data_IF_590266590127
#
_entry.id   IF_590266590127
#
_cell.length_a   1.000
_cell.length_b   1.000
_cell.length_c   1.000
_cell.angle_alpha   90.00
_cell.angle_beta   90.00
_cell.angle_gamma   90.00
#
_symmetry.space_group_name_H-M   'P 1'
#
loop_
_entity.id
_entity.type
_entity.pdbx_description
1 polymer ?
#
# COMPACT_ATOMS: atom_id res chain seq x y z
N UNK A 1 -30.16 5.95 -12.99
CA UNK A 1 -29.18 5.57 -13.67
C UNK A 1 -29.23 4.09 -13.52
N UNK A 2 -28.76 3.39 -15.05
CA UNK A 2 -28.75 1.66 -14.84
C UNK A 2 -27.20 1.63 -13.75
N UNK A 3 -27.26 0.60 -12.88
CA UNK A 3 -26.14 0.64 -12.19
C UNK A 3 -25.41 -0.34 -12.90
N UNK A 4 -25.49 -1.01 -14.11
CA UNK A 4 -24.30 -1.86 -14.62
C UNK A 4 -23.73 -1.21 -15.50
N UNK A 5 -24.42 -0.29 -16.59
CA UNK A 5 -24.02 0.71 -17.52
C UNK A 5 -22.77 1.64 -16.89
N UNK A 6 -23.12 2.34 -15.46
CA UNK A 6 -22.17 3.02 -14.55
C UNK A 6 -20.94 1.71 -14.49
N UNK A 7 -21.18 0.59 -13.65
CA UNK A 7 -20.21 -0.58 -13.59
C UNK A 7 -19.24 -0.41 -14.80
N UNK A 8 -19.93 -0.61 -16.33
CA UNK A 8 -18.68 -0.55 -17.38
C UNK A 8 -18.61 0.51 -17.80
N UNK A 9 -18.96 1.71 -17.60
CA UNK A 9 -17.92 3.15 -17.39
C UNK A 9 -17.25 3.08 -16.55
N UNK A 10 -17.37 2.64 -15.41
CA UNK A 10 -16.20 3.07 -14.53
C UNK A 10 -14.82 1.51 -14.46
N UNK A 11 -15.26 0.66 -15.44
CA UNK A 11 -14.11 -0.58 -15.66
C UNK A 11 -13.30 -0.07 -16.16
N UNK A 12 -13.36 1.07 -16.96
CA UNK A 12 -12.56 1.51 -17.75
C UNK A 12 -11.27 2.16 -17.08
N UNK A 13 -11.73 2.50 -15.56
CA UNK A 13 -10.55 3.63 -14.68
C UNK A 13 -10.50 2.86 -13.61
N UNK A 14 -11.13 2.24 -13.30
CA UNK A 14 -11.14 1.53 -11.57
C UNK A 14 -11.06 -0.12 -12.12
N UNK A 15 -9.78 -0.76 -11.59
CA UNK A 15 -9.41 -1.95 -11.31
C UNK A 15 -10.57 -2.86 -10.52
N UNK A 16 -11.17 -4.03 -10.81
CA UNK A 16 -12.24 -4.96 -10.27
C UNK A 16 -13.52 -4.17 -9.50
N UNK A 17 -14.02 -3.16 -10.39
CA UNK A 17 -15.01 -2.55 -9.98
C UNK A 17 -16.69 -3.40 -9.62
N UNK A 18 -16.42 -4.75 -10.32
CA UNK A 18 -17.06 -5.47 -9.89
C UNK A 18 -17.47 -6.02 -8.40
N UNK A 19 -16.58 -5.71 -7.70
CA UNK A 19 -16.33 -6.48 -6.80
C UNK A 19 -16.67 -5.43 -5.57
N UNK A 20 -16.99 -4.31 -6.39
CA UNK A 20 -17.04 -3.01 -5.31
C UNK A 20 -18.83 -3.12 -4.77
N UNK A 21 -19.12 -2.85 -3.39
CA UNK A 21 -20.47 -2.53 -3.42
C UNK A 21 -21.32 -1.19 -4.17
N UNK A 22 -22.17 -1.79 -4.23
CA UNK A 22 -23.30 -1.10 -5.12
C UNK A 22 -23.14 0.82 -4.73
N UNK A 23 -23.58 0.26 -3.57
CA UNK A 23 -23.27 2.02 -2.48
C UNK A 23 -22.38 3.07 -3.15
N UNK A 24 -21.50 1.84 -2.95
CA UNK A 24 -19.65 2.73 -3.35
C UNK A 24 -19.69 2.94 -4.82
N UNK A 25 -20.58 2.13 -5.69
CA UNK A 25 -20.00 2.65 -7.18
C UNK A 25 -21.63 3.71 -7.31
N UNK A 26 -22.08 3.58 -7.11
CA UNK A 26 -22.99 5.14 -6.77
C UNK A 26 -22.65 6.33 -6.39
N UNK A 27 -21.68 6.21 -5.30
CA UNK A 27 -20.86 7.17 -4.67
C UNK A 27 -19.76 8.00 -5.96
N UNK A 28 -19.21 6.65 -6.14
CA UNK A 28 -17.81 6.88 -6.83
C UNK A 28 -18.44 7.46 -8.19
N UNK A 29 -19.29 7.22 -8.88
CA UNK A 29 -20.24 7.26 -10.32
C UNK A 29 -20.27 9.23 -10.28
N UNK A 30 -21.18 9.27 -9.29
CA UNK A 30 -21.52 10.98 -8.82
C UNK A 30 -20.46 11.54 -9.03
N UNK A 31 -19.18 11.35 -8.33
CA UNK A 31 -18.22 12.47 -7.94
C UNK A 31 -17.23 12.30 -8.78
N UNK A 32 -16.92 10.50 -9.14
CA UNK A 32 -15.65 10.87 -10.11
C UNK A 32 -16.02 10.55 -11.31
N UNK A 33 -16.53 10.00 -11.77
CA UNK A 33 -16.66 9.34 -13.25
C UNK A 33 -16.47 10.57 -14.35
N UNK A 34 -17.25 11.66 -14.06
CA UNK A 34 -17.23 13.02 -15.00
C UNK A 34 -15.56 13.40 -14.89
N UNK A 35 -15.06 13.52 -13.95
CA UNK A 35 -13.48 13.96 -14.12
C UNK A 35 -12.24 12.65 -14.47
N UNK A 36 -13.39 11.53 -14.25
CA UNK A 36 -12.15 10.48 -14.74
C UNK A 36 -12.26 10.54 -16.32
N UNK A 37 -13.84 10.96 -17.14
CA UNK A 37 -13.65 10.96 -18.30
C UNK A 37 -12.74 12.44 -18.92
N UNK A 38 -12.89 13.90 -18.32
CA UNK A 38 -11.63 14.57 -18.06
C UNK A 38 -10.63 14.30 -18.34
N UNK A 39 -9.95 13.75 -17.45
CA UNK A 39 -8.77 13.52 -17.35
C UNK A 39 -8.08 12.89 -18.54
N UNK A 40 -9.22 11.60 -18.70
CA UNK A 40 -8.90 10.41 -20.27
C UNK A 40 -8.97 11.40 -21.64
N UNK A 41 -9.82 12.50 -21.69
CA UNK A 41 -9.36 13.88 -22.41
C UNK A 41 -8.03 14.09 -22.51
N UNK A 42 -7.63 14.48 -21.26
CA UNK A 42 -6.35 15.36 -21.32
C UNK A 42 -5.41 14.30 -21.42
N UNK A 43 -5.35 12.94 -21.50
CA UNK A 43 -4.42 11.86 -21.66
C UNK A 43 -3.66 11.67 -20.05
N UNK A 44 -4.63 11.98 -19.30
CA UNK A 44 -4.10 11.89 -17.90
C UNK A 44 -4.75 10.49 -17.08
N UNK A 45 -4.05 9.79 -16.81
CA UNK A 45 -4.35 8.15 -16.27
C UNK A 45 -4.96 8.46 -14.97
N UNK A 46 -5.59 7.34 -14.69
CA UNK A 46 -6.18 7.45 -13.34
C UNK A 46 -5.31 6.75 -11.99
N UNK A 47 -4.87 7.51 -11.31
CA UNK A 47 -3.88 6.80 -10.26
C UNK A 47 -4.31 6.23 -9.27
N UNK A 48 -3.45 5.25 -9.13
CA UNK A 48 -3.81 4.46 -7.14
C UNK A 48 -2.08 4.47 -6.67
N UNK A 49 -2.18 3.63 -5.08
CA UNK A 49 -1.09 3.39 -4.57
C UNK A 49 -0.60 5.03 -3.86
N UNK A 50 0.67 4.92 -3.59
CA UNK A 50 1.24 6.21 -2.99
C UNK A 50 1.01 7.59 -3.71
N UNK A 51 0.93 8.62 -3.01
CA UNK A 51 0.18 10.04 -3.57
C UNK A 51 1.54 11.01 -3.56
N UNK A 52 1.82 11.26 -4.71
CA UNK A 52 3.15 12.14 -5.02
C UNK A 52 2.99 13.76 -4.38
N UNK A 53 4.11 14.77 -4.23
CA UNK A 53 4.14 15.69 -3.30
C UNK A 53 3.47 16.89 -4.25
N UNK A 54 2.92 16.76 -5.71
CA UNK A 54 2.18 17.69 -6.30
C UNK A 54 0.92 17.15 -6.11
N UNK A 55 0.61 15.86 -5.80
CA UNK A 55 -1.12 15.70 -5.54
C UNK A 55 -1.24 16.05 -3.92
N UNK A 56 0.01 16.09 -3.38
CA UNK A 56 -0.39 16.70 -1.55
C UNK A 56 -0.31 17.71 -1.10
N UNK A 57 0.09 18.49 -2.40
CA UNK A 57 0.29 19.95 -2.44
C UNK A 57 -0.67 20.43 -3.05
N UNK A 58 -1.50 19.43 -3.74
CA UNK A 58 -3.17 20.24 -4.57
C UNK A 58 -4.41 19.77 -3.73
N UNK A 59 -3.92 19.08 -2.45
CA UNK A 59 -5.07 18.13 -1.55
C UNK A 59 -5.02 19.89 -0.42
N UNK A 60 -3.51 20.18 -0.16
CA UNK A 60 -3.57 21.51 0.87
C UNK A 60 -4.53 22.59 -0.07
N UNK A 61 -4.15 22.45 -1.13
CA UNK A 61 -4.82 23.92 -1.39
C UNK A 61 -6.20 23.92 -1.65
N UNK A 62 -7.12 22.66 -1.94
CA UNK A 62 -8.23 22.67 -1.96
C UNK A 62 -8.77 22.38 -0.78
N UNK A 63 -8.20 21.97 0.44
CA UNK A 63 -8.84 22.49 1.48
C UNK A 63 -8.78 23.91 2.09
N UNK A 64 -7.32 24.45 1.90
CA UNK A 64 -7.36 25.85 2.51
C UNK A 64 -8.29 26.85 1.37
N UNK A 65 -8.82 26.36 -0.24
CA UNK A 65 -10.15 26.78 -0.57
C UNK A 65 -10.95 26.60 -0.09
N UNK A 66 -11.67 25.40 -0.03
CA UNK A 66 -13.14 24.88 0.73
C UNK A 66 -13.11 25.82 2.28
N UNK A 67 -11.79 26.13 3.57
CA UNK A 67 -12.21 26.59 4.12
C UNK A 67 -12.48 28.10 4.30
N UNK A 68 -11.75 28.82 3.14
CA UNK A 68 -12.01 30.16 2.79
C UNK A 68 -13.86 30.53 2.24
N UNK A 69 -14.01 29.35 1.56
CA UNK A 69 -15.15 29.86 1.08
C UNK A 69 -16.17 29.64 2.32
N UNK A 70 -16.26 28.27 2.72
CA UNK A 70 -17.05 28.53 4.14
C UNK A 70 -17.03 28.75 6.00
N UNK A 71 -15.94 29.79 5.60
CA UNK A 71 -15.54 30.03 7.04
C UNK A 71 -15.06 28.91 8.00
N UNK A 72 -15.22 27.63 7.74
CA UNK A 72 -14.59 26.68 8.60
C UNK A 72 -13.63 26.78 9.33
N UNK A 73 -13.35 26.81 10.71
CA UNK A 73 -11.71 27.95 11.81
C UNK A 73 -10.66 26.75 10.94
N UNK A 74 -10.96 25.35 11.09
CA UNK A 74 -9.60 24.65 10.76
C UNK A 74 -10.15 23.45 9.93
N UNK A 75 -9.14 23.06 9.13
CA UNK A 75 -9.30 21.63 8.63
C UNK A 75 -9.01 20.32 9.83
N UNK A 76 -8.90 20.32 10.71
CA UNK A 76 -9.58 19.05 11.88
C UNK A 76 -10.42 19.39 11.68
N UNK A 77 -11.81 20.55 12.17
CA UNK A 77 -12.55 20.68 12.05
C UNK A 77 -13.70 19.70 10.82
N UNK A 78 -13.29 20.51 10.21
CA UNK A 78 -13.66 19.99 8.30
C UNK A 78 -13.19 18.42 8.34
N UNK A 79 -12.09 17.57 8.47
CA UNK A 79 -11.84 16.65 8.23
C UNK A 79 -12.14 15.33 9.95
N UNK A 80 -12.40 16.17 10.65
CA UNK A 80 -12.62 15.09 11.92
C UNK A 80 -13.65 16.06 12.57
N UNK A 81 -15.02 16.29 11.56
CA UNK A 81 -16.27 16.74 12.45
C UNK A 81 -16.85 15.96 13.77
N UNK A 82 -16.65 14.75 13.65
CA UNK A 82 -17.12 13.97 14.85
C UNK A 82 -16.78 14.25 16.41
N UNK A 83 -15.25 15.23 16.47
CA UNK A 83 -14.30 15.33 17.38
C UNK A 83 -15.27 16.63 18.18
N UNK A 84 -16.31 17.67 17.01
CA UNK A 84 -16.28 18.92 17.53
C UNK A 84 -18.11 18.70 17.06
N UNK A 85 -18.76 18.06 18.19
CA UNK A 85 -20.39 18.19 18.10
C UNK A 85 -21.21 19.22 17.76
N UNK A 86 -20.78 20.03 18.33
CA UNK A 86 -21.47 21.79 18.43
C UNK A 86 -21.43 22.26 17.18
N UNK A 87 -20.47 21.55 16.03
CA UNK A 87 -20.43 22.46 15.26
C UNK A 87 -20.70 21.26 13.85
N UNK A 88 -21.21 20.09 14.54
CA UNK A 88 -21.36 19.05 13.25
C UNK A 88 -22.40 19.41 12.61
N UNK A 89 -23.13 19.81 12.86
CA UNK A 89 -24.98 20.31 11.81
C UNK A 89 -24.45 21.20 10.48
N UNK A 90 -23.71 22.33 11.24
CA UNK A 90 -23.78 23.56 10.71
C UNK A 90 -21.93 22.69 9.30
N UNK A 91 -21.58 22.15 9.60
CA UNK A 91 -19.68 21.81 8.92
C UNK A 91 -20.49 20.45 8.24
N UNK A 92 -22.02 19.60 8.63
CA UNK A 92 -22.30 18.83 7.19
C UNK A 92 -22.86 19.76 6.50
N UNK A 93 -23.60 20.55 6.89
CA UNK A 93 -24.69 21.20 5.88
C UNK A 93 -23.72 22.40 4.68
N UNK A 94 -23.14 22.95 5.28
CA UNK A 94 -21.30 23.83 4.47
C UNK A 94 -21.20 22.49 3.46
N UNK A 95 -20.72 21.27 3.90
CA UNK A 95 -19.87 20.14 3.28
C UNK A 95 -20.86 19.76 1.80
N UNK A 96 -22.69 19.74 2.18
CA UNK A 96 -23.14 19.45 0.81
C UNK A 96 -23.67 20.74 0.06
N UNK A 97 -23.93 21.59 0.69
CA UNK A 97 -23.93 23.40 0.20
C UNK A 97 -22.65 23.58 -1.12
N UNK A 98 -21.55 23.55 -0.52
CA UNK A 98 -20.19 23.67 -1.37
C UNK A 98 -19.84 22.06 -2.20
N UNK A 99 -20.49 21.34 -2.00
CA UNK A 99 -19.83 19.89 -2.66
C UNK A 99 -18.51 19.83 -2.26
N UNK A 100 -18.10 19.45 -1.14
CA UNK A 100 -16.89 19.30 -0.68
C UNK A 100 -16.11 18.12 -1.18
N UNK A 101 -16.67 17.44 -1.04
CA UNK A 101 -16.43 15.94 -1.52
C UNK A 101 -15.70 16.37 -3.37
N UNK A 102 -16.50 17.13 -4.04
CA UNK A 102 -15.62 17.53 -5.67
C UNK A 102 -14.44 18.63 -5.40
N UNK A 103 -14.86 19.44 -4.47
CA UNK A 103 -13.66 20.65 -4.49
C UNK A 103 -13.00 20.14 -3.54
N UNK A 104 -12.75 18.99 -3.12
CA UNK A 104 -11.26 18.29 -2.33
C UNK A 104 -10.55 17.76 -3.57
N UNK A 105 -11.38 16.82 -4.27
CA UNK A 105 -10.51 16.39 -5.43
C UNK A 105 -10.42 16.95 -6.65
N UNK A 106 -10.90 18.18 -6.79
CA UNK A 106 -10.41 18.85 -7.88
C UNK A 106 -8.83 19.16 -8.47
N UNK A 107 -8.76 18.40 -9.67
CA UNK A 107 -7.33 18.29 -10.18
C UNK A 107 -6.55 17.35 -9.61
N UNK A 108 -7.17 16.04 -9.14
CA UNK A 108 -6.37 15.25 -8.78
C UNK A 108 -6.86 14.20 -9.19
N UNK A 109 -6.24 13.22 -9.99
CA UNK A 109 -6.63 11.98 -11.25
C UNK A 109 -6.50 10.83 -10.07
N UNK A 110 -7.39 10.91 -9.16
CA UNK A 110 -7.62 9.57 -8.12
C UNK A 110 -9.32 9.89 -7.69
N UNK A 111 -9.60 8.73 -7.25
CA UNK A 111 -10.95 8.56 -6.63
C UNK A 111 -11.31 9.09 -5.56
N UNK A 112 -12.04 10.08 -5.08
CA UNK A 112 -12.50 11.12 -3.95
C UNK A 112 -12.14 10.50 -2.89
N UNK A 113 -12.73 9.03 -2.44
CA UNK A 113 -12.20 8.73 -1.20
C UNK A 113 -10.69 8.37 -0.82
N UNK A 114 -10.22 8.07 -1.82
CA UNK A 114 -8.93 7.97 -1.87
C UNK A 114 -8.14 9.45 -1.33
N UNK A 115 -8.50 9.95 -1.89
CA UNK A 115 -8.10 11.78 -1.73
C UNK A 115 -8.42 11.98 -0.45
N UNK A 116 -9.67 11.83 0.29
CA UNK A 116 -10.44 12.13 1.60
C UNK A 116 -9.65 11.47 2.21
N UNK A 117 -9.57 10.27 2.08
CA UNK A 117 -8.50 9.31 2.93
C UNK A 117 -6.73 9.95 3.38
N UNK A 118 -6.38 10.50 2.84
CA UNK A 118 -5.01 10.97 2.36
C UNK A 118 -5.38 12.10 3.03
N UNK A 119 -6.39 13.25 2.96
CA UNK A 119 -6.68 14.57 3.31
C UNK A 119 -6.74 14.42 4.84
N UNK A 120 -7.59 13.54 5.68
CA UNK A 120 -7.07 12.76 6.86
C UNK A 120 -6.00 12.72 7.40
N UNK A 121 -5.43 11.83 6.54
CA UNK A 121 -4.03 11.56 6.92
C UNK A 121 -3.15 12.80 7.50
N UNK A 122 -2.87 13.49 6.52
CA UNK A 122 -2.68 14.70 6.44
C UNK A 122 -2.92 15.62 7.26
N UNK A 123 -4.14 15.87 7.67
CA UNK A 123 -4.32 17.14 8.62
C UNK A 123 -5.05 16.54 10.42
N UNK A 124 -4.52 14.72 10.24
CA UNK A 124 -4.58 14.42 11.83
C UNK A 124 -3.57 14.72 12.66
N UNK A 125 -3.83 15.81 13.82
CA UNK A 125 -2.94 16.48 14.38
C UNK A 125 -2.61 15.05 15.82
N UNK A 126 -3.52 13.77 15.61
CA UNK A 126 -2.84 12.35 16.38
C UNK A 126 -2.30 11.56 15.64
N UNK A 127 -1.77 12.30 14.50
CA UNK A 127 -0.71 11.23 13.25
C UNK A 127 0.62 11.99 13.92
N UNK A 128 1.67 11.29 13.50
CA UNK A 128 2.95 11.28 13.53
C UNK A 128 3.88 11.64 15.01
N UNK A 129 2.94 10.97 16.11
CA UNK A 129 3.12 11.23 17.31
C UNK A 129 4.21 10.22 18.41
N UNK A 130 5.10 10.09 16.96
CA UNK A 130 6.61 8.95 17.33
C UNK A 130 6.36 7.53 17.92
N UNK A 131 7.59 7.08 18.10
CA UNK A 131 7.64 5.62 18.72
C UNK A 131 6.34 5.85 19.79
N UNK A 132 5.82 4.30 20.32
CA UNK A 132 5.21 4.29 21.71
C UNK A 132 5.72 3.97 22.75
N UNK A 133 5.85 4.48 24.14
CA UNK A 133 6.64 4.26 24.99
C UNK A 133 5.97 3.43 26.01
N UNK A 134 6.44 2.75 26.58
CA UNK A 134 5.63 1.25 27.69
C UNK A 134 4.82 1.64 28.12
N UNK A 135 4.69 2.28 28.66
CA UNK A 135 3.59 3.62 29.65
C UNK A 135 2.48 3.28 28.35
N UNK A 136 2.44 3.82 27.43
CA UNK A 136 1.45 3.92 26.09
C UNK A 136 1.22 2.64 25.65
N UNK A 137 2.14 1.54 26.02
CA UNK A 137 1.58 0.35 25.52
C UNK A 137 0.63 -0.50 26.47
N UNK A 138 1.50 -0.11 27.32
CA UNK A 138 0.60 -0.68 28.84
C UNK A 138 -1.19 0.13 28.88
N UNK A 139 -1.49 1.26 28.48
CA UNK A 139 -2.30 1.99 28.72
C UNK A 139 -3.14 1.63 27.35
N UNK A 140 -2.45 1.35 26.26
CA UNK A 140 -3.41 0.04 25.12
C UNK A 140 -4.08 -0.44 25.37
N UNK A 141 -3.46 -1.66 26.04
CA UNK A 141 -3.70 -2.34 26.41
C UNK A 141 -4.85 -2.75 27.42
N UNK A 142 -4.87 -1.89 28.48
CA UNK A 142 -6.43 -1.34 29.26
C UNK A 142 -7.20 -0.76 28.29
N UNK A 143 -6.96 0.08 27.64
CA UNK A 143 -7.99 0.64 26.72
C UNK A 143 -9.17 -0.12 25.95
N UNK A 144 -7.85 -1.32 25.86
CA UNK A 144 -8.36 -2.50 24.31
C UNK A 144 -9.80 -3.05 25.29
N UNK A 145 -8.80 -3.70 26.78
CA UNK A 145 -9.88 -4.42 27.30
C UNK A 145 -10.95 -4.20 27.81
N UNK A 146 -10.89 -2.81 28.31
CA UNK A 146 -12.56 -2.45 28.12
C UNK A 146 -13.37 -1.74 27.17
N UNK A 147 -12.90 -1.47 26.45
CA UNK A 147 -13.72 -0.56 24.57
C UNK A 147 -13.60 -1.77 23.79
N UNK A 148 -12.69 -3.07 23.40
CA UNK A 148 -12.57 -3.96 22.83
C UNK A 148 -11.75 -3.25 21.12
N UNK A 149 -12.34 -3.42 19.93
CA UNK A 149 -11.99 -2.91 18.71
C UNK A 149 -12.82 -1.59 18.63
N UNK A 150 -13.02 -1.05 19.45
CA UNK A 150 -13.31 0.53 19.45
C UNK A 150 -12.23 1.49 19.13
N UNK A 151 -11.40 1.73 18.03
CA UNK A 151 -10.01 1.91 17.74
C UNK A 151 -10.81 3.47 17.28
N UNK A 152 -11.54 3.95 16.82
CA UNK A 152 -12.34 5.63 17.46
C UNK A 152 -12.22 5.72 19.01
N UNK A 153 -12.52 5.34 19.86
CA UNK A 153 -12.61 5.68 20.99
C UNK A 153 -11.42 5.39 21.44
N UNK A 154 -10.68 4.29 21.32
CA UNK A 154 -9.06 4.17 21.88
C UNK A 154 -8.21 5.59 21.60
N UNK A 155 -8.57 5.77 20.00
CA UNK A 155 -7.51 6.72 19.48
C UNK A 155 -7.75 8.15 20.09
N UNK A 156 -8.79 8.83 19.82
CA UNK A 156 -9.63 9.71 21.61
C UNK A 156 -8.80 9.92 22.55
N UNK A 157 -8.96 8.69 23.60
CA UNK A 157 -8.35 8.01 24.52
C UNK A 157 -6.40 8.72 24.68
N UNK A 158 -5.93 7.83 23.39
CA UNK A 158 -4.61 7.80 23.29
C UNK A 158 -4.13 9.34 22.45
N UNK A 159 -4.76 10.05 22.14
CA UNK A 159 -4.33 11.26 21.15
C UNK A 159 -3.65 10.86 20.51
N UNK A 160 -4.15 9.56 19.48
CA UNK A 160 -3.13 9.08 18.62
C UNK A 160 -4.12 8.53 17.15
N UNK A 161 -3.25 8.62 16.07
CA UNK A 161 -4.35 7.99 14.82
C UNK A 161 -4.58 6.51 15.11
N UNK A 162 -6.55 6.30 14.78
CA UNK A 162 -7.25 5.23 14.82
C UNK A 162 -6.45 4.14 14.42
N UNK A 163 -5.35 4.25 13.15
CA UNK A 163 -4.93 3.27 12.85
C UNK A 163 -3.66 2.91 13.04
N UNK A 164 -3.17 3.79 13.72
CA UNK A 164 -1.64 3.69 14.80
C UNK A 164 -1.91 2.60 15.55
N UNK A 165 -3.09 3.28 16.52
CA UNK A 165 -3.23 2.36 17.63
C UNK A 165 -3.97 1.22 17.66
N UNK A 166 -4.21 1.08 16.47
CA UNK A 166 -5.67 -0.54 15.86
C UNK A 166 -3.78 -1.30 15.35
N UNK A 167 -3.14 -0.92 14.89
CA UNK A 167 -1.84 -1.23 14.50
C UNK A 167 -0.84 -1.86 15.47
N UNK A 168 -0.76 -0.78 16.45
CA UNK A 168 0.50 -1.12 17.42
C UNK A 168 -0.71 -2.57 18.49
N UNK A 169 -1.91 -1.97 18.65
CA UNK A 169 -2.56 -3.35 19.36
C UNK A 169 -2.09 -4.62 18.86
N UNK A 170 -2.51 -5.02 17.23
CA UNK A 170 -2.32 -6.15 16.60
C UNK A 170 -1.23 -6.52 16.81
N UNK A 171 0.60 -5.48 17.15
CA UNK A 171 1.67 -5.70 17.32
C UNK A 171 1.58 -6.07 18.68
N UNK A 172 1.03 -6.21 19.97
CA UNK A 172 1.61 -6.15 21.02
C UNK A 172 0.60 -7.17 21.51
N UNK A 173 -0.70 -7.48 20.97
CA UNK A 173 -1.45 -8.22 21.70
C UNK A 173 -1.17 -9.69 22.21
N UNK A 174 -0.10 -10.45 22.22
CA UNK A 174 0.31 -11.51 22.29
C UNK A 174 2.19 -11.46 22.47
N UNK A 175 2.38 -12.20 23.83
CA UNK A 175 4.05 -12.25 23.98
C UNK A 175 4.80 -12.61 22.37
N UNK A 176 5.57 -12.00 21.80
CA UNK A 176 5.70 -12.29 20.15
C UNK A 176 7.72 -12.56 20.62
N UNK A 177 7.79 -13.48 19.70
CA UNK A 177 9.37 -13.41 19.68
C UNK A 177 10.27 -12.17 18.83
N UNK A 178 11.05 -11.98 19.40
CA UNK A 178 11.86 -10.56 18.89
C UNK A 178 13.36 -11.64 18.19
N UNK A 179 14.07 -11.23 17.44
CA UNK A 179 15.02 -11.62 16.91
C UNK A 179 15.32 -12.58 16.01
N UNK A 180 16.13 -13.67 15.32
CA UNK A 180 16.36 -14.97 14.55
C UNK A 180 14.92 -15.63 14.40
N UNK A 181 14.99 -16.24 13.57
CA UNK A 181 13.57 -17.24 13.39
C UNK A 181 14.62 -18.91 13.22
N UNK A 182 13.88 -19.72 14.24
CA UNK A 182 13.89 -20.82 14.49
C UNK A 182 13.78 -21.53 13.03
N UNK A 183 14.43 -22.64 13.28
CA UNK A 183 14.31 -24.00 12.05
C UNK A 183 12.82 -24.57 12.26
N UNK A 184 11.93 -24.60 13.52
CA UNK A 184 10.69 -25.09 13.97
C UNK A 184 9.72 -23.88 13.26
N UNK A 185 10.16 -22.34 14.13
CA UNK A 185 9.34 -21.08 13.82
C UNK A 185 9.34 -21.36 11.91
N UNK A 186 9.88 -21.06 11.21
CA UNK A 186 10.35 -21.20 9.70
C UNK A 186 9.26 -22.14 9.04
N UNK A 187 9.59 -23.42 9.44
CA UNK A 187 8.87 -24.39 8.93
C UNK A 187 7.16 -24.50 9.55
N UNK A 188 6.71 -24.19 10.76
CA UNK A 188 5.24 -23.52 10.94
C UNK A 188 5.18 -22.50 10.07
N UNK A 189 5.78 -21.46 9.47
CA UNK A 189 5.07 -20.28 8.95
C UNK A 189 5.03 -21.15 7.13
N UNK A 190 5.74 -21.62 6.88
CA UNK A 190 5.97 -22.50 5.52
C UNK A 190 4.34 -23.40 5.71
N UNK A 191 4.56 -24.03 6.49
CA UNK A 191 2.81 -24.87 6.94
C UNK A 191 1.70 -24.24 6.54
N UNK A 192 1.93 -23.29 7.30
CA UNK A 192 0.51 -22.35 7.51
C UNK A 192 0.55 -21.34 5.97
N UNK A 193 1.40 -20.89 5.34
CA UNK A 193 0.87 -20.73 4.63
C UNK A 193 0.83 -21.32 2.93
N UNK A 194 1.05 -22.77 3.20
CA UNK A 194 0.65 -23.54 2.37
C UNK A 194 -0.85 -23.78 2.58
N UNK A 195 -1.17 -24.32 3.97
CA UNK A 195 -2.53 -24.53 4.39
C UNK A 195 -3.38 -23.66 3.34
N UNK A 196 -3.23 -22.18 3.39
CA UNK A 196 -4.06 -21.18 3.56
C UNK A 196 -3.70 -21.09 1.65
N UNK A 197 -3.05 -21.12 1.42
CA UNK A 197 -3.16 -21.25 -0.54
C UNK A 197 -3.71 -22.40 -0.87
N UNK A 198 -3.99 -23.77 0.07
CA UNK A 198 -4.57 -25.28 -0.74
C UNK A 198 -5.92 -24.91 -0.13
N UNK A 199 -6.52 -24.29 0.94
CA UNK A 199 -7.64 -23.92 1.11
C UNK A 199 -8.74 -23.06 0.00
N UNK A 200 -7.48 -22.04 -0.65
CA UNK A 200 -7.62 -21.15 -1.61
C UNK A 200 -8.22 -21.50 -2.78
N UNK A 201 -7.26 -22.52 -3.46
CA UNK A 201 -7.88 -23.32 -5.02
C UNK A 201 -8.72 -24.39 -4.13
N UNK A 202 -8.75 -25.11 -3.31
CA UNK A 202 -10.06 -26.06 -3.37
C UNK A 202 -11.37 -24.96 -2.88
N UNK A 203 -11.51 -24.37 -2.63
CA UNK A 203 -12.91 -22.81 -3.01
C UNK A 203 -12.92 -22.18 -4.38
N UNK A 204 -11.84 -22.67 -5.30
CA UNK A 204 -11.65 -21.51 -6.39
C UNK A 204 -12.33 -22.79 -7.57
N UNK A 205 -11.91 -24.21 -6.88
CA UNK A 205 -12.49 -25.01 -8.04
C UNK A 205 -14.03 -26.01 -7.63
N UNK A 206 -14.62 -25.05 -7.64
CA UNK A 206 -15.93 -25.40 -7.69
C UNK A 206 -16.93 -26.14 -8.81
N UNK A 207 -16.08 -26.45 -9.64
CA UNK A 207 -16.61 -27.45 -10.96
C UNK A 207 -16.76 -28.71 -10.45
N UNK A 208 -17.29 -29.86 -10.13
CA UNK A 208 -17.49 -31.35 -9.93
C UNK A 208 -17.14 -32.31 -10.51
N UNK A 209 -16.47 -31.96 -11.73
CA UNK A 209 -15.92 -32.88 -12.38
C UNK A 209 -14.27 -33.07 -13.61
N UNK A 210 -13.67 -33.17 -12.17
CA UNK A 210 -12.34 -33.61 -12.25
C UNK A 210 -11.41 -34.22 -11.72
N UNK A 211 -11.80 -35.28 -11.17
CA UNK A 211 -11.70 -36.48 -10.12
C UNK A 211 -10.68 -37.10 -11.27
N UNK A 212 -9.48 -36.64 -11.75
CA UNK A 212 -8.13 -37.88 -12.00
C UNK A 212 -7.27 -37.60 -11.24
N UNK A 213 -7.05 -38.26 -10.12
CA UNK A 213 -5.49 -38.59 -9.52
C UNK A 213 -4.28 -37.96 -10.31
N UNK A 214 -4.11 -36.39 -9.83
CA UNK A 214 -2.82 -35.96 -10.16
C UNK A 214 -1.59 -36.23 -8.73
N UNK A 215 -0.50 -36.91 -9.00
CA UNK A 215 -0.01 -37.84 -7.55
C UNK A 215 0.08 -36.36 -6.63
N UNK A 216 0.85 -36.56 -5.32
CA UNK A 216 0.99 -35.73 -4.33
C UNK A 216 2.69 -35.28 -4.25
N UNK A 217 3.04 -34.65 -5.68
CA UNK A 217 4.43 -34.43 -5.18
C UNK A 217 4.27 -32.66 -5.93
N UNK A 218 4.13 -32.66 -6.63
CA UNK A 218 4.60 -31.20 -7.87
C UNK A 218 3.19 -30.38 -8.16
N UNK A 219 2.62 -30.03 -7.24
CA UNK A 219 1.79 -28.46 -7.70
C UNK A 219 3.05 -27.86 -7.34
N UNK A 220 3.21 -27.34 -8.62
CA UNK A 220 4.16 -26.03 -9.06
C UNK A 220 2.99 -24.74 -9.07
N UNK A 221 2.95 -24.32 -7.70
CA UNK A 221 2.15 -23.32 -7.46
C UNK A 221 3.03 -22.21 -8.23
N UNK A 222 2.28 -22.07 -9.31
CA UNK A 222 2.22 -20.66 -10.26
C UNK A 222 2.81 -19.30 -9.36
N UNK A 223 3.82 -18.92 -9.84
CA UNK A 223 4.84 -17.92 -8.93
C UNK A 223 3.53 -16.69 -8.93
N UNK A 224 2.72 -16.39 -9.74
CA UNK A 224 1.53 -15.63 -9.72
C UNK A 224 1.03 -16.00 -8.40
N UNK A 225 0.36 -16.90 -8.28
CA UNK A 225 -0.40 -17.48 -7.08
C UNK A 225 -0.18 -16.73 -6.13
N UNK A 226 1.70 -17.45 -5.83
CA UNK A 226 2.27 -16.96 -4.22
C UNK A 226 2.15 -15.41 -4.28
N UNK A 227 1.69 -14.49 -4.99
CA UNK A 227 2.50 -12.50 -4.77
C UNK A 227 0.53 -12.75 -4.56
N UNK A 228 -0.43 -13.65 -4.40
CA UNK A 228 -1.85 -13.42 -4.18
C UNK A 228 -1.22 -12.14 -2.21
N UNK A 229 -2.97 -11.84 -2.18
CA UNK A 229 -3.09 -11.23 -0.66
C UNK A 229 -3.53 -12.69 0.05
N UNK A 230 -2.56 -12.85 1.12
CA UNK A 230 -2.20 -13.87 1.90
C UNK A 230 -2.76 -12.98 3.35
N UNK A 231 -3.73 -13.88 3.87
CA UNK A 231 -4.32 -13.47 5.12
C UNK A 231 -3.59 -13.59 6.57
N UNK A 232 -2.43 -12.63 6.69
CA UNK A 232 -1.33 -12.84 7.20
C UNK A 232 -1.49 -12.74 9.15
N UNK A 233 -3.08 -12.58 9.04
CA UNK A 233 -3.86 -12.58 10.91
C UNK A 233 -4.24 -13.86 10.84
N UNK A 234 -4.33 -14.64 9.39
CA UNK A 234 -5.13 -15.81 10.10
C UNK A 234 -3.59 -17.18 10.12
N UNK A 235 -2.69 -16.32 9.35
CA UNK A 235 -1.16 -17.38 9.33
C UNK A 235 -0.39 -16.57 10.63
N UNK A 236 -0.32 -15.34 11.15
CA UNK A 236 0.09 -15.23 12.60
C UNK A 236 -0.19 -15.78 14.03
N UNK A 237 -2.04 -16.38 13.83
CA UNK A 237 -2.65 -17.03 14.28
C UNK A 237 -1.98 -18.43 14.41
N UNK A 238 -1.92 -19.22 13.67
CA UNK A 238 -1.36 -20.28 13.51
C UNK A 238 -0.30 -20.91 13.42
N UNK A 239 1.23 -19.87 13.29
CA UNK A 239 2.32 -19.33 13.61
C UNK A 239 2.37 -19.35 15.20
N UNK A 240 1.35 -18.81 15.80
CA UNK A 240 1.69 -18.35 17.37
C UNK A 240 2.53 -17.93 17.61
N UNK A 241 4.07 -18.02 17.45
CA UNK A 241 4.87 -16.91 17.69
C UNK A 241 5.49 -15.97 17.83
N UNK A 242 4.89 -15.58 16.17
CA UNK A 242 5.07 -14.05 15.67
C UNK A 242 3.90 -13.43 15.25
N UNK A 243 4.67 -12.00 15.24
CA UNK A 243 3.08 -11.25 14.75
C UNK A 243 3.26 -11.09 12.98
N UNK A 244 2.02 -10.67 12.50
CA UNK A 244 1.76 -11.42 10.71
C UNK A 244 2.76 -10.47 10.25
N UNK A 245 3.29 -8.87 10.63
CA UNK A 245 4.33 -8.55 9.65
C UNK A 245 5.65 -9.28 9.78
N UNK A 246 6.04 -9.75 10.73
CA UNK A 246 7.20 -10.42 10.73
C UNK A 246 7.22 -11.71 10.15
N UNK A 247 5.47 -12.64 9.74
CA UNK A 247 5.81 -13.56 9.25
C UNK A 247 5.42 -12.96 7.57
N UNK A 248 4.87 -11.92 7.72
CA UNK A 248 5.01 -11.67 5.93
C UNK A 248 6.07 -10.94 5.71
N UNK A 249 7.33 -10.78 6.31
CA UNK A 249 8.56 -10.48 5.89
C UNK A 249 9.31 -11.57 6.11
N UNK A 250 9.16 -12.65 6.57
CA UNK A 250 9.98 -14.25 6.91
C UNK A 250 9.68 -14.91 5.65
N UNK A 251 8.26 -14.62 5.02
CA UNK A 251 7.84 -15.25 3.96
C UNK A 251 8.54 -14.89 2.46
N UNK A 252 8.47 -13.55 2.57
CA UNK A 252 8.97 -12.77 1.45
C UNK A 252 10.94 -13.02 1.11
N UNK A 253 11.73 -13.62 2.50
CA UNK A 253 13.12 -13.73 2.05
C UNK A 253 12.80 -15.38 1.87
N UNK A 254 12.09 -15.79 2.84
CA UNK A 254 12.08 -17.70 2.37
C UNK A 254 11.33 -17.45 0.72
N UNK A 255 10.11 -17.09 -0.28
CA UNK A 255 9.97 -16.79 -1.42
C UNK A 255 11.25 -16.83 -2.33
N UNK A 256 12.03 -15.48 -2.08
CA UNK A 256 13.06 -15.39 -2.85
C UNK A 256 14.17 -16.41 -2.66
N UNK A 257 14.39 -16.65 -1.50
CA UNK A 257 15.47 -17.67 -1.72
C UNK A 257 15.07 -19.26 -2.31
N UNK A 258 13.47 -19.29 -2.23
CA UNK A 258 13.07 -20.39 -3.62
C UNK A 258 13.32 -20.02 -4.95
N UNK A 259 13.01 -18.94 -5.29
CA UNK A 259 12.60 -18.24 -6.67
C UNK A 259 14.19 -18.00 -6.96
N UNK A 260 15.19 -18.11 -6.31
CA UNK A 260 16.69 -17.52 -6.46
C UNK A 260 17.16 -19.41 -6.73
N UNK A 261 16.77 -20.37 -6.19
CA UNK A 261 17.31 -21.57 -5.61
C UNK A 261 18.51 -21.17 -4.89
N UNK A 262 18.53 -20.75 -4.08
CA UNK A 262 19.74 -19.97 -3.31
C UNK A 262 21.03 -19.55 -3.76
N UNK A 263 21.11 -19.20 -4.90
CA UNK A 263 21.93 -18.42 -5.94
C UNK A 263 21.88 -16.86 -5.57
N UNK A 264 22.65 -16.42 -5.00
CA UNK A 264 22.62 -14.84 -4.96
C UNK A 264 22.75 -13.84 -5.63
N UNK A 265 21.61 -13.69 -6.47
CA UNK A 265 21.64 -12.36 -7.00
C UNK A 265 22.25 -11.01 -6.54
N UNK A 266 22.90 -10.40 -7.42
CA UNK A 266 23.61 -9.33 -6.78
C UNK A 266 24.77 -9.18 -5.63
N UNK A 267 25.43 -10.33 -5.96
CA UNK A 267 27.07 -10.30 -6.05
C UNK A 267 27.52 -10.86 -7.23
N UNK A 268 28.98 -10.66 -7.34
CA UNK A 268 30.28 -10.59 -8.24
C UNK A 268 29.59 -10.24 -9.28
N UNK A 269 30.34 -10.61 -10.67
CA UNK A 269 29.60 -9.77 -12.23
C UNK A 269 28.12 -10.20 -12.41
N UNK A 270 27.84 -10.96 -12.26
CA UNK A 270 26.35 -11.33 -12.47
C UNK A 270 25.58 -10.07 -11.59
N UNK A 271 26.14 -9.76 -10.33
CA UNK A 271 25.59 -8.86 -9.69
C UNK A 271 25.42 -7.23 -10.13
N UNK A 272 26.62 -7.22 -10.57
CA UNK A 272 26.98 -5.63 -11.74
C UNK A 272 25.83 -5.27 -12.74
N UNK A 273 26.39 -6.39 -13.32
CA UNK A 273 25.13 -6.30 -14.56
C UNK A 273 23.85 -6.56 -14.04
N UNK A 274 23.32 -6.88 -13.44
CA UNK A 274 21.33 -6.75 -12.60
C UNK A 274 21.48 -5.05 -12.31
N UNK A 275 22.76 -4.80 -11.60
CA UNK A 275 21.83 -3.55 -11.20
C UNK A 275 22.28 -2.50 -12.65
N UNK A 276 22.77 -2.61 -13.96
CA UNK A 276 23.38 -2.18 -14.83
C UNK A 276 22.01 -2.40 -15.86
N UNK A 277 21.67 -3.34 -15.78
CA UNK A 277 19.90 -3.45 -16.72
C UNK A 277 19.05 -2.60 -15.35
N UNK A 278 19.15 -2.90 -14.61
CA UNK A 278 18.11 -2.24 -13.62
C UNK A 278 18.02 -0.62 -13.72
N UNK A 279 19.56 0.53 -13.56
CA UNK A 279 19.59 1.65 -14.20
C UNK A 279 18.89 1.67 -15.51
N UNK A 280 19.53 1.31 -16.50
CA UNK A 280 18.89 1.64 -18.21
C UNK A 280 17.47 1.37 -18.21
N UNK A 281 16.51 0.56 -17.63
CA UNK A 281 15.31 -0.59 -17.93
C UNK A 281 14.89 1.16 -16.75
N UNK A 282 15.38 1.55 -15.81
CA UNK A 282 14.80 2.99 -14.75
C UNK A 282 14.63 3.87 -15.69
N UNK A 283 15.64 4.17 -16.29
CA UNK A 283 15.73 5.32 -17.06
C UNK A 283 15.22 5.24 -18.72
N UNK A 284 15.14 4.36 -19.15
CA UNK A 284 14.17 4.13 -20.33
C UNK A 284 12.44 4.37 -20.16
N UNK A 285 11.90 4.15 -19.05
CA UNK A 285 10.36 4.25 -18.54
C UNK A 285 10.48 5.46 -18.47
N UNK A 286 11.40 6.74 -18.36
CA UNK A 286 10.98 8.13 -18.03
C UNK A 286 10.14 8.80 -17.14
N UNK A 287 10.00 8.23 -16.02
CA UNK A 287 8.63 8.25 -15.05
C UNK A 287 9.24 9.02 -14.25
N UNK A 288 8.01 10.00 -13.47
CA UNK A 288 8.91 11.31 -12.83
C UNK A 288 8.22 10.76 -11.12
N UNK A 289 7.66 9.85 -10.86
CA UNK A 289 7.56 9.07 -9.49
C UNK A 289 8.10 7.70 -9.80
N UNK A 290 8.35 7.16 -8.34
CA UNK A 290 8.84 6.17 -8.14
C UNK A 290 7.27 5.35 -7.99
N UNK A 291 5.95 5.53 -7.72
CA UNK A 291 5.32 4.97 -7.87
C UNK A 291 4.06 4.36 -9.66
N UNK A 292 4.51 5.50 -10.54
CA UNK A 292 4.48 5.04 -11.85
C UNK A 292 5.11 4.42 -12.45
N UNK A 293 6.10 3.72 -11.89
CA UNK A 293 6.76 1.70 -12.65
C UNK A 293 6.00 1.01 -11.79
N UNK A 294 5.94 0.39 -12.98
CA UNK A 294 5.76 -1.39 -13.10
C UNK A 294 6.84 -2.21 -12.96
N UNK A 295 6.51 -2.47 -11.56
CA UNK A 295 7.88 -3.06 -10.71
C UNK A 295 7.63 -4.74 -11.06
N UNK A 296 6.47 -5.10 -11.43
CA UNK A 296 5.69 -6.49 -11.94
C UNK A 296 7.08 -6.99 -13.17
N UNK A 297 6.67 -5.79 -14.02
CA UNK A 297 7.16 -5.89 -15.50
C UNK A 297 8.90 -6.26 -15.38
N UNK A 298 9.33 -5.28 -14.46
CA UNK A 298 10.85 -5.10 -13.93
C UNK A 298 11.24 -6.05 -13.44
N UNK A 299 10.57 -6.80 -12.10
CA UNK A 299 10.91 -7.87 -11.79
C UNK A 299 10.71 -9.01 -12.73
N UNK A 300 10.20 -9.41 -13.69
CA UNK A 300 10.01 -10.27 -14.54
C UNK A 300 11.35 -10.59 -15.23
N UNK A 301 11.96 -9.22 -15.95
CA UNK A 301 12.62 -9.03 -16.70
C UNK A 301 14.25 -9.02 -15.99
N UNK A 302 14.17 -8.70 -14.55
CA UNK A 302 15.33 -8.91 -13.64
C UNK A 302 15.41 -10.69 -13.20
N UNK A 303 15.19 -11.79 -13.84
CA UNK A 303 15.08 -13.25 -13.33
C UNK A 303 13.88 -13.68 -12.60
N UNK A 304 12.74 -13.00 -12.61
CA UNK A 304 11.62 -13.81 -12.20
C UNK A 304 11.51 -13.59 -10.63
N UNK A 305 12.01 -12.47 -9.98
CA UNK A 305 12.26 -12.19 -8.59
C UNK A 305 10.77 -11.20 -8.12
N UNK A 306 10.57 -11.71 -6.87
CA UNK A 306 9.28 -10.85 -5.98
C UNK A 306 9.41 -9.14 -6.49
N UNK A 307 9.01 -8.99 -6.69
CA UNK A 307 8.83 -7.21 -6.73
C UNK A 307 9.32 -6.82 -5.47
N UNK A 308 9.10 -7.14 -4.30
CA UNK A 308 10.01 -6.10 -2.88
C UNK A 308 11.13 -6.47 -3.01
N UNK A 309 11.98 -7.41 -3.57
CA UNK A 309 13.33 -7.65 -3.75
C UNK A 309 13.74 -6.58 -4.79
N UNK A 310 13.25 -6.50 -6.13
CA UNK A 310 13.63 -5.09 -6.77
C UNK A 310 13.69 -4.45 -5.96
N UNK A 311 12.59 -3.50 -5.63
CA UNK A 311 12.45 -2.56 -5.13
C UNK A 311 13.42 -2.21 -4.09
N UNK A 312 13.41 -3.34 -2.80
CA UNK A 312 14.64 -3.12 -1.62
C UNK A 312 16.09 -3.02 -2.95
N UNK A 313 16.44 -3.60 -3.66
CA UNK A 313 18.07 -3.41 -4.54
C UNK A 313 17.94 -1.89 -5.05
N UNK A 314 16.67 -1.42 -5.63
CA UNK A 314 17.05 -0.21 -6.05
C UNK A 314 16.96 0.87 -5.02
N UNK A 315 16.49 0.37 -4.17
CA UNK A 315 16.67 1.52 -2.41
C UNK A 315 17.75 1.69 -2.05
N UNK A 316 18.88 0.38 -2.07
CA UNK A 316 20.01 0.31 -1.36
C UNK A 316 21.12 0.91 -2.37
N UNK A 317 20.78 0.95 -4.06
CA UNK A 317 21.22 1.60 -4.96
C UNK A 317 20.98 2.99 -4.84
N UNK A 318 20.07 3.47 -4.93
CA UNK A 318 19.85 5.08 -4.81
C UNK A 318 20.51 5.35 -3.12
N UNK A 319 20.31 4.99 -1.95
CA UNK A 319 20.98 5.23 -0.56
C UNK A 319 22.37 5.46 -0.69
N UNK A 320 23.17 4.46 -1.42
CA UNK A 320 24.71 3.96 -1.04
C UNK A 320 25.83 4.65 -2.59
N UNK A 321 24.38 4.65 -3.55
CA UNK A 321 25.09 5.56 -4.59
C UNK A 321 25.17 7.19 -5.12
N UNK A 322 23.98 7.25 -4.79
CA UNK A 322 23.46 9.00 -5.08
C UNK A 322 23.21 9.79 -4.15
N UNK A 323 24.23 10.84 -3.78
CA UNK A 323 24.65 12.32 -3.13
C UNK A 323 23.33 12.76 -2.59
N UNK A 324 23.10 13.17 -1.55
CA UNK A 324 22.29 14.08 -1.21
C UNK A 324 20.68 13.64 -1.45
N UNK A 325 20.51 12.20 -2.03
CA UNK A 325 19.41 11.53 -2.83
C UNK A 325 18.02 11.93 -2.14
N UNK A 326 18.00 12.71 -0.37
CA UNK A 326 16.87 12.98 0.07
C UNK A 326 16.57 14.58 -0.59
N UNK A 327 16.87 15.42 -1.08
CA UNK A 327 17.02 16.78 -1.87
C UNK A 327 16.69 16.39 -3.37
N UNK A 328 17.17 15.41 -3.91
CA UNK A 328 16.29 15.06 -5.74
C UNK A 328 14.92 14.71 -5.71
N UNK A 329 14.58 14.99 -6.45
CA UNK A 329 13.43 14.39 -7.23
C UNK A 329 13.60 12.56 -7.41
N UNK A 330 12.66 11.93 -8.34
CA UNK A 330 13.11 10.71 -8.49
C UNK A 330 13.14 11.17 -9.86
N UNK A 331 13.35 11.69 -10.64
CA UNK A 331 14.20 11.67 -12.18
C UNK A 331 15.17 12.21 -12.39
N UNK A 332 15.82 13.39 -11.19
CA UNK A 332 17.28 13.49 -10.89
C UNK A 332 17.96 12.30 -10.35
N UNK A 333 17.41 11.49 -9.88
CA UNK A 333 18.00 10.10 -9.11
C UNK A 333 18.31 9.35 -9.81
N UNK A 334 16.88 8.75 -11.18
CA UNK A 334 17.66 8.19 -11.92
C UNK A 334 18.27 8.50 -13.38
N UNK A 335 18.44 10.17 -13.40
CA UNK A 335 19.16 10.68 -14.24
C UNK A 335 20.95 10.41 -13.50
N UNK A 336 21.33 10.30 -12.04
CA UNK A 336 21.97 10.52 -11.73
C UNK A 336 22.51 8.92 -11.65
N UNK A 337 21.91 8.10 -11.30
CA UNK A 337 22.39 6.67 -11.60
C UNK A 337 23.07 6.36 -12.91
N UNK A 338 21.75 6.71 -13.88
CA UNK A 338 22.23 7.00 -15.26
C UNK A 338 23.39 7.48 -15.79
N UNK A 339 23.57 8.39 -15.81
CA UNK A 339 24.99 9.21 -16.46
C UNK A 339 26.14 9.14 -15.69
N UNK A 340 25.63 9.14 -13.85
CA UNK A 340 26.98 8.95 -13.34
C UNK A 340 27.87 8.08 -12.78
N UNK A 341 26.44 6.93 -12.07
CA UNK A 341 26.81 5.55 -11.66
C UNK A 341 26.96 4.26 -12.75
N UNK A 342 26.47 4.62 -13.84
CA UNK A 342 25.98 3.49 -14.47
C UNK A 342 27.50 3.31 -15.30
N UNK A 343 28.20 4.17 -16.20
CA UNK A 343 29.67 3.50 -16.27
C UNK A 343 30.35 3.46 -15.73
N UNK A 344 30.37 3.85 -13.98
CA UNK A 344 31.50 3.29 -13.16
C UNK A 344 31.14 1.41 -13.26
N UNK A 345 29.92 1.27 -12.99
CA UNK A 345 29.76 -0.10 -12.80
C UNK A 345 30.00 -0.93 -14.33
N UNK A 346 29.96 -0.08 -15.32
CA UNK A 346 30.07 -1.08 -16.57
C UNK A 346 31.85 -1.08 -16.70
N UNK A 347 32.33 -0.13 -15.84
CA UNK A 347 33.92 -0.16 -16.22
C UNK A 347 34.51 -0.91 -15.11
N UNK A 348 33.47 -1.61 -14.25
CA UNK A 348 33.76 -2.87 -13.21
C UNK A 348 33.20 -3.64 -13.77
N UNK A 349 32.82 -4.14 -14.91
CA UNK A 349 32.52 -5.67 -15.20
C UNK A 349 32.97 -6.45 -15.82
#
# INVERSE_FOLDING_TARGET
VNLDTVKQELEEFIPHVRNISDKSIRKMAGRDLMRFKQFKKQGIAVKFGRFSQKENDQIRKNVEDFLSITGIDSAEKLLFTSRYPEDKETIHRLKAEHLFCEKLSEGIPRPWRLIYYRARKMFDPNNYKGRYTNEEKEKLKKYYAMHGNDWKKISEMMSRSNLSVAMKYSEIKSPINYGPWSKEETQKLMHAVEEVIRKRIGTEDGDPLSSSEKSSRDLLIDSKKLYQKLPWTEIEAKVGTRYWRQCKQKWTTVLTNKMTKGQQFYRGTKGLQDKINLIKRLYEMRVEDANDINWEELSNSIGNVPRAYVQAKFYKLKVSSVPLWRKKTFSEIIDYLFKEKLPELEENL
#
